data_IF_202574111307
#
_entry.id   IF_202574111307
#
_cell.length_a   1.000
_cell.length_b   1.000
_cell.length_c   1.000
_cell.angle_alpha   90.00
_cell.angle_beta   90.00
_cell.angle_gamma   90.00
#
_symmetry.space_group_name_H-M   'P 1'
#
loop_
_entity.id
_entity.type
_entity.pdbx_description
1 polymer ?
#
# COMPACT_ATOMS: atom_id res chain seq x y z
N UNK A 1 -38.39 2.34 27.17
CA UNK A 1 -37.63 3.41 27.56
C UNK A 1 -36.45 3.25 28.34
N UNK A 2 -35.22 3.39 28.13
CA UNK A 2 -34.45 4.50 27.41
C UNK A 2 -32.82 3.38 26.94
N UNK A 3 -32.74 3.49 26.09
CA UNK A 3 -31.61 4.41 25.49
C UNK A 3 -30.27 4.44 26.25
N UNK A 4 -28.61 4.14 25.52
CA UNK A 4 -28.29 4.16 24.28
C UNK A 4 -26.89 3.90 23.62
N UNK A 5 -26.77 4.28 22.85
CA UNK A 5 -25.43 3.92 22.21
C UNK A 5 -24.35 4.34 22.58
N UNK A 6 -23.03 3.27 22.58
CA UNK A 6 -21.70 3.97 21.93
C UNK A 6 -20.77 3.03 21.69
N UNK A 7 -21.03 2.40 20.16
CA UNK A 7 -20.23 1.78 19.74
C UNK A 7 -19.40 3.21 18.37
N UNK A 8 -18.03 3.32 18.92
CA UNK A 8 -17.49 4.50 18.47
C UNK A 8 -16.39 3.56 17.36
N UNK A 9 -16.70 3.52 15.87
CA UNK A 9 -16.07 2.73 14.89
C UNK A 9 -14.93 3.38 14.72
N UNK A 10 -13.59 2.44 14.84
CA UNK A 10 -12.19 3.76 14.89
C UNK A 10 -12.09 4.03 12.78
N UNK A 11 -12.43 5.01 12.79
CA UNK A 11 -12.98 5.84 11.23
C UNK A 11 -11.40 6.73 11.23
N UNK A 12 -10.57 6.56 11.63
CA UNK A 12 -9.49 7.54 12.05
C UNK A 12 -8.12 7.42 11.10
N UNK A 13 -7.89 5.91 10.98
CA UNK A 13 -6.81 5.56 10.71
C UNK A 13 -6.34 5.83 9.26
N UNK A 14 -7.33 5.57 8.45
CA UNK A 14 -7.01 5.89 6.47
C UNK A 14 -7.18 7.11 6.68
N UNK A 15 -7.69 8.08 7.03
CA UNK A 15 -7.52 9.57 6.84
C UNK A 15 -6.10 9.40 7.32
N UNK A 16 -5.84 9.52 8.05
CA UNK A 16 -4.03 9.56 8.32
C UNK A 16 -2.77 9.31 7.28
N UNK A 17 -3.27 7.85 6.84
CA UNK A 17 -2.69 6.91 5.57
C UNK A 17 -2.50 7.82 4.12
N UNK A 18 -3.69 8.69 4.03
CA UNK A 18 -4.01 9.14 2.78
C UNK A 18 -3.38 10.99 2.92
N UNK A 19 -3.20 11.05 4.02
CA UNK A 19 -2.81 12.58 3.87
C UNK A 19 -1.00 12.03 4.15
N UNK A 20 -0.70 11.26 4.76
CA UNK A 20 0.87 11.08 4.22
C UNK A 20 1.05 10.82 2.65
N UNK A 21 0.61 10.16 2.43
CA UNK A 21 0.59 9.85 0.83
C UNK A 21 0.40 10.88 0.04
N UNK A 22 -0.14 11.73 0.19
CA UNK A 22 -0.22 12.98 -0.58
C UNK A 22 0.31 13.89 -0.15
N UNK A 23 1.04 13.79 0.93
CA UNK A 23 2.55 14.62 1.79
C UNK A 23 3.13 14.51 0.77
N UNK A 24 3.62 13.01 0.67
CA UNK A 24 4.95 12.41 0.09
C UNK A 24 4.81 12.86 -1.56
N UNK A 25 4.10 12.35 -2.35
CA UNK A 25 3.24 12.77 -3.60
C UNK A 25 3.32 14.09 -4.20
N UNK A 26 2.75 15.48 -3.22
CA UNK A 26 2.94 16.81 -4.03
C UNK A 26 3.90 17.35 -3.15
N UNK A 27 4.74 17.18 -1.61
CA UNK A 27 6.19 17.73 -1.45
C UNK A 27 7.17 16.94 -1.41
N UNK A 28 7.45 15.85 -1.23
CA UNK A 28 8.93 15.08 -1.29
C UNK A 28 8.84 14.48 -2.49
N UNK A 29 8.06 14.19 -3.58
CA UNK A 29 8.19 13.43 -4.62
C UNK A 29 10.00 13.86 -5.49
N UNK A 30 10.51 14.92 -5.84
CA UNK A 30 11.68 15.09 -6.13
C UNK A 30 12.65 14.23 -5.29
N UNK A 31 12.86 15.02 -4.13
CA UNK A 31 13.28 13.92 -3.05
C UNK A 31 13.75 12.65 -2.43
N UNK A 32 12.70 11.94 -3.41
CA UNK A 32 12.39 10.27 -3.32
C UNK A 32 13.07 9.90 -4.68
N UNK A 33 14.20 8.84 -4.09
CA UNK A 33 14.36 8.14 -4.68
C UNK A 33 14.03 6.57 -4.67
N UNK A 34 13.30 5.63 -5.62
CA UNK A 34 12.76 4.29 -5.69
C UNK A 34 13.43 3.50 -6.54
N UNK A 35 14.03 2.27 -6.11
CA UNK A 35 13.92 0.98 -7.07
C UNK A 35 13.18 -0.18 -6.39
N UNK A 36 13.08 -0.74 -7.49
CA UNK A 36 12.15 -2.06 -7.28
C UNK A 36 12.65 -2.77 -7.88
N UNK A 37 13.04 -4.29 -7.46
CA UNK A 37 13.68 -5.37 -7.67
C UNK A 37 12.36 -6.92 -7.37
N UNK A 38 12.27 -7.44 -8.48
CA UNK A 38 11.40 -8.76 -8.37
C UNK A 38 12.39 -9.92 -7.80
N UNK A 39 11.79 -10.32 -6.68
CA UNK A 39 12.17 -11.43 -5.72
C UNK A 39 11.19 -12.19 -6.18
N UNK A 40 11.54 -13.74 -5.88
CA UNK A 40 10.69 -14.78 -5.53
C UNK A 40 9.23 -14.75 -4.81
N UNK A 41 7.95 -15.00 -5.24
CA UNK A 41 7.14 -14.68 -4.55
C UNK A 41 6.67 -12.94 -4.67
N UNK A 42 6.89 -12.11 -4.75
CA UNK A 42 6.85 -10.73 -5.07
C UNK A 42 7.87 -9.85 -5.71
N UNK A 43 8.03 -8.70 -4.75
CA UNK A 43 9.04 -7.68 -4.82
C UNK A 43 9.87 -7.20 -3.43
N UNK A 44 10.82 -6.66 -4.08
CA UNK A 44 11.37 -5.63 -2.77
C UNK A 44 12.19 -4.14 -3.30
N UNK A 45 11.25 -3.36 -2.76
CA UNK A 45 11.37 -1.88 -2.74
C UNK A 45 11.98 -1.44 -2.45
N UNK A 46 12.93 -0.36 -2.88
CA UNK A 46 14.12 0.36 -1.63
C UNK A 46 13.84 1.71 -1.87
N UNK A 47 13.01 2.60 -0.94
CA UNK A 47 12.34 3.89 -1.21
C UNK A 47 13.97 4.98 -0.24
N UNK A 48 14.31 5.88 -0.66
CA UNK A 48 15.18 6.57 0.00
C UNK A 48 15.00 8.28 -0.37
N UNK A 49 15.60 9.13 0.69
CA UNK A 49 15.09 10.86 0.59
C UNK A 49 16.87 10.67 1.27
N UNK A 50 17.79 10.64 0.49
CA UNK A 50 19.41 10.62 0.86
C UNK A 50 19.32 12.43 1.45
N UNK A 51 19.24 13.16 0.46
CA UNK A 51 19.07 14.93 1.31
C UNK A 51 17.98 15.44 1.58
N UNK A 52 16.84 14.78 2.19
CA UNK A 52 16.29 15.31 2.55
C UNK A 52 15.58 14.18 4.02
N UNK A 53 15.75 14.61 5.31
CA UNK A 53 15.34 13.64 6.55
C UNK A 53 13.82 13.76 7.19
N UNK A 54 13.52 15.11 6.52
CA UNK A 54 11.97 14.72 6.68
C UNK A 54 11.13 14.33 5.95
N UNK A 55 11.76 13.82 4.89
CA UNK A 55 11.12 13.41 3.47
C UNK A 55 11.23 11.91 3.82
N UNK A 56 12.00 11.28 4.37
CA UNK A 56 12.47 10.23 4.96
C UNK A 56 11.70 9.81 5.93
N UNK A 57 11.96 10.48 6.89
CA UNK A 57 10.95 10.12 7.96
C UNK A 57 8.93 10.13 7.50
N UNK A 58 8.56 10.83 6.72
CA UNK A 58 6.99 11.02 6.05
C UNK A 58 7.10 9.83 4.89
N UNK A 59 7.86 8.98 4.90
CA UNK A 59 8.10 8.02 4.28
C UNK A 59 8.11 7.17 4.81
N UNK A 60 8.88 6.59 6.22
CA UNK A 60 8.57 4.93 7.12
C UNK A 60 7.51 5.63 7.90
N UNK A 61 6.92 7.19 7.98
CA UNK A 61 5.93 6.54 8.72
C UNK A 61 4.51 6.45 7.77
N UNK A 62 4.61 6.83 6.73
CA UNK A 62 3.80 6.41 5.80
C UNK A 62 3.65 4.59 5.54
N UNK A 63 4.71 4.34 5.18
CA UNK A 63 4.66 2.71 5.16
C UNK A 63 4.50 2.04 6.40
N UNK A 64 4.61 2.15 7.26
CA UNK A 64 4.72 1.69 8.79
C UNK A 64 2.95 1.82 9.29
N UNK A 65 2.18 2.96 8.24
CA UNK A 65 0.95 3.03 8.67
C UNK A 65 -0.29 2.17 8.06
N UNK A 66 0.35 2.11 6.60
CA UNK A 66 0.24 1.14 5.00
C UNK A 66 0.12 0.11 5.64
N UNK A 67 0.97 -0.60 6.25
CA UNK A 67 1.24 -2.41 6.53
C UNK A 67 0.38 -2.72 8.01
N UNK A 68 0.04 -1.54 8.63
CA UNK A 68 -1.08 -1.49 10.02
C UNK A 68 -1.97 -1.30 9.27
N UNK A 69 -2.72 -0.70 8.31
CA UNK A 69 -3.85 -0.93 7.59
C UNK A 69 -4.23 -1.90 7.10
N UNK A 70 -3.21 -2.48 6.07
CA UNK A 70 -3.32 -3.74 5.32
C UNK A 70 -3.78 -4.74 6.46
N UNK A 71 -2.93 -4.93 7.40
CA UNK A 71 -2.77 -6.14 8.07
C UNK A 71 -4.04 -5.93 8.98
N UNK A 72 -4.73 -5.00 9.19
CA UNK A 72 -6.26 -4.59 9.94
C UNK A 72 -7.23 -4.91 9.02
N UNK A 73 -6.99 -5.10 7.93
CA UNK A 73 -8.24 -5.58 6.47
C UNK A 73 -9.03 -3.98 6.60
N UNK A 74 -8.36 -3.05 6.58
CA UNK A 74 -8.40 -1.83 6.81
C UNK A 74 -8.72 -1.05 4.97
N UNK A 75 -9.18 -0.32 4.59
CA UNK A 75 -9.19 -0.06 2.78
C UNK A 75 -8.75 1.02 2.60
N UNK A 76 -8.24 1.26 1.36
CA UNK A 76 -8.35 2.68 0.77
C UNK A 76 -8.18 3.22 -0.75
N UNK A 77 -8.51 3.61 -1.10
CA UNK A 77 -8.68 3.52 -2.62
C UNK A 77 -9.75 2.12 -3.21
N UNK A 78 -11.00 2.04 -2.39
CA UNK A 78 -11.77 1.15 -2.97
C UNK A 78 -12.32 1.31 -4.22
N UNK A 79 -12.47 2.42 -4.88
CA UNK A 79 -12.67 3.24 -6.38
C UNK A 79 -11.58 2.49 -7.07
N UNK A 80 -10.53 1.86 -7.08
CA UNK A 80 -9.44 1.35 -8.22
C UNK A 80 -9.55 0.01 -7.77
N UNK A 81 -9.55 -0.20 -9.23
CA UNK A 81 -10.07 -1.82 -9.00
C UNK A 81 -8.47 -2.28 -8.65
N UNK A 82 -7.26 -2.17 -9.17
CA UNK A 82 -6.28 -2.63 -8.55
C UNK A 82 -5.84 -2.57 -6.65
N UNK A 83 -6.35 -1.58 -6.05
CA UNK A 83 -6.40 -1.22 -4.08
C UNK A 83 -7.14 -2.12 -3.98
N UNK A 84 -8.67 -2.04 -4.80
CA UNK A 84 -9.73 -3.12 -3.66
C UNK A 84 -9.67 -4.58 -3.73
N UNK A 85 -8.93 -4.81 -5.07
CA UNK A 85 -8.07 -6.51 -5.32
C UNK A 85 -7.30 -6.75 -4.09
N UNK A 86 -6.63 -5.92 -3.63
CA UNK A 86 -5.02 -6.10 -3.05
C UNK A 86 -5.83 -6.19 -1.53
N UNK A 87 -6.80 -5.00 -1.27
CA UNK A 87 -7.64 -5.37 0.22
C UNK A 87 -8.30 -6.57 0.28
N UNK A 88 -9.03 -6.99 -0.20
CA UNK A 88 -9.72 -8.19 -0.49
C UNK A 88 -9.09 -9.40 -0.41
N UNK A 89 -7.40 -9.63 -0.54
CA UNK A 89 -6.46 -10.62 -0.37
C UNK A 89 -5.16 -10.18 0.44
N UNK A 90 -5.54 -9.30 1.43
CA UNK A 90 -4.40 -9.04 2.40
C UNK A 90 -3.66 -9.94 2.84
N UNK A 91 -4.96 -10.83 3.29
CA UNK A 91 -4.64 -12.07 4.83
C UNK A 91 -3.21 -12.97 3.25
N UNK A 92 -3.36 -12.92 2.37
CA UNK A 92 -2.59 -14.03 1.44
C UNK A 92 -0.80 -13.06 0.90
N UNK A 93 -0.82 -11.20 1.26
CA UNK A 93 0.12 -10.88 1.33
C UNK A 93 1.22 -10.73 2.40
N UNK A 94 2.42 -11.10 2.65
CA UNK A 94 3.35 -10.83 3.45
C UNK A 94 4.13 -10.11 3.24
N UNK A 95 3.95 -8.87 4.13
CA UNK A 95 4.91 -7.79 3.89
C UNK A 95 5.66 -7.66 5.27
N UNK A 96 7.09 -7.09 5.01
CA UNK A 96 8.30 -7.21 5.72
C UNK A 96 8.63 -5.10 5.80
N UNK A 97 9.37 -4.80 6.56
CA UNK A 97 9.85 -3.30 6.54
C UNK A 97 11.18 -3.10 7.33
N UNK A 98 11.90 -3.20 6.57
CA UNK A 98 13.69 -2.64 7.54
C UNK A 98 13.45 -0.95 7.21
N UNK A 99 14.29 -0.56 8.43
CA UNK A 99 14.47 0.56 8.40
C UNK A 99 15.71 1.22 7.67
N UNK A 100 15.97 2.20 7.03
CA UNK A 100 17.10 2.62 6.66
C UNK A 100 17.53 3.66 7.18
N UNK A 101 18.56 4.35 6.90
CA UNK A 101 19.11 6.01 7.53
C UNK A 101 18.74 6.63 7.07
N UNK A 102 18.25 6.43 5.95
CA UNK A 102 17.93 7.80 4.59
C UNK A 102 16.49 7.17 4.13
N UNK A 103 15.76 6.03 4.87
CA UNK A 103 14.64 5.31 4.11
C UNK A 103 13.87 4.06 4.28
N UNK A 104 13.72 3.10 3.73
CA UNK A 104 12.68 2.03 3.81
C UNK A 104 12.97 0.84 3.04
N UNK A 105 13.40 -0.36 3.19
CA UNK A 105 12.96 -1.36 2.54
C UNK A 105 11.91 -2.29 2.52
N UNK A 106 11.31 -2.62 1.97
CA UNK A 106 9.82 -3.02 1.58
C UNK A 106 10.15 -4.42 0.71
N UNK A 107 9.38 -5.79 1.82
CA UNK A 107 9.34 -6.72 0.99
C UNK A 107 7.98 -6.73 1.44
N UNK A 108 7.07 -7.27 -0.04
CA UNK A 108 5.82 -7.88 0.01
C UNK A 108 5.94 -9.41 -0.95
N UNK A 109 4.97 -10.14 -0.61
CA UNK A 109 5.60 -11.47 -1.12
C UNK A 109 4.00 -12.17 -0.92
N UNK A 110 4.04 -13.51 -1.94
CA UNK A 110 2.34 -14.05 -1.47
C UNK A 110 3.40 -15.50 -2.24
N UNK A 111 2.79 -17.07 -1.65
CA UNK A 111 2.56 -18.20 -2.21
C UNK A 111 1.72 -18.37 -3.26
N UNK A 112 0.37 -17.36 -3.56
CA UNK A 112 -0.85 -17.36 -4.25
C UNK A 112 0.28 -16.25 -5.42
N UNK A 113 -0.08 -17.49 -6.59
CA UNK A 113 0.74 -16.22 -8.16
C UNK A 113 -0.12 -15.34 -8.42
N UNK A 114 -1.62 -15.08 -8.45
CA UNK A 114 -2.29 -14.19 -9.19
C UNK A 114 -1.94 -13.24 -8.20
N UNK A 115 -2.02 -13.39 -6.36
CA UNK A 115 -1.48 -12.13 -5.76
C UNK A 115 0.15 -11.83 -6.15
N UNK A 116 1.11 -12.42 -6.48
CA UNK A 116 2.49 -12.09 -7.17
C UNK A 116 1.92 -11.33 -7.98
N UNK A 117 1.10 -11.17 -8.74
CA UNK A 117 0.96 -9.90 -10.00
C UNK A 117 -0.38 -8.64 -9.46
N UNK A 118 -0.55 -8.87 -8.54
CA UNK A 118 -0.71 -7.70 -7.94
C UNK A 118 -0.21 -7.18 -7.04
N UNK A 119 0.64 -7.29 -6.70
CA UNK A 119 2.26 -6.80 -5.81
C UNK A 119 2.72 -6.39 -6.67
N UNK A 120 3.11 -7.07 -7.78
CA UNK A 120 4.00 -6.18 -8.62
C UNK A 120 3.41 -5.23 -9.57
N UNK A 121 2.14 -5.26 -10.01
CA UNK A 121 1.02 -4.08 -10.58
C UNK A 121 1.18 -2.98 -9.25
N UNK A 122 0.84 -2.98 -8.06
CA UNK A 122 1.05 -2.05 -6.76
C UNK A 122 2.31 -1.10 -7.29
N UNK A 123 3.22 -2.24 -7.19
CA UNK A 123 4.45 -1.16 -6.85
C UNK A 123 4.73 -0.70 -8.34
N UNK A 124 4.18 -1.40 -9.22
CA UNK A 124 4.06 -0.29 -10.55
C UNK A 124 3.71 0.97 -10.68
N UNK A 125 2.49 1.03 -9.80
CA UNK A 125 1.41 1.95 -9.33
C UNK A 125 2.37 3.12 -8.72
N UNK A 126 2.85 2.74 -7.60
CA UNK A 126 3.33 3.57 -6.47
C UNK A 126 4.37 4.00 -7.37
N UNK A 127 5.42 3.65 -8.32
CA UNK A 127 6.70 4.53 -9.23
C UNK A 127 5.60 5.64 -10.37
N UNK A 128 4.24 5.41 -10.41
CA UNK A 128 3.45 6.78 -11.48
C UNK A 128 2.92 7.60 -10.22
N UNK A 129 3.12 7.24 -9.24
CA UNK A 129 2.33 8.27 -8.14
C UNK A 129 4.00 9.55 -7.92
N UNK A 130 5.13 8.27 -7.66
CA UNK A 130 5.91 9.54 -7.78
C UNK A 130 6.30 10.34 -9.02
N UNK A 131 6.71 9.49 -10.68
CA UNK A 131 6.48 10.03 -11.48
C UNK A 131 5.70 11.16 -11.91
N UNK A 132 4.58 10.62 -11.91
CA UNK A 132 3.69 12.01 -12.43
C UNK A 132 2.86 12.77 -11.36
N UNK A 133 2.62 12.47 -10.04
CA UNK A 133 2.27 13.27 -9.23
C UNK A 133 0.45 12.70 -9.01
N UNK A 134 0.08 14.16 -8.48
CA UNK A 134 -1.61 14.10 -8.78
C UNK A 134 -2.32 13.68 -10.01
N UNK A 135 -1.79 13.24 -11.51
CA UNK A 135 -2.57 12.58 -12.36
C UNK A 135 -2.60 11.74 -12.20
N UNK A 136 -1.36 10.81 -12.07
CA UNK A 136 -1.64 9.25 -11.66
C UNK A 136 -2.60 8.91 -10.22
N UNK A 137 -2.31 9.77 -9.28
CA UNK A 137 -3.21 9.37 -7.88
C UNK A 137 -4.75 9.51 -8.02
N UNK A 138 -5.09 9.92 -9.71
CA UNK A 138 -6.63 10.21 -9.93
C UNK A 138 -7.39 9.18 -10.87
N UNK A 139 -5.94 8.23 -11.63
CA UNK A 139 -6.38 7.53 -12.28
C UNK A 139 -6.50 6.06 -11.76
N UNK A 140 -7.51 5.44 -12.80
CA UNK A 140 -7.71 3.86 -12.36
C UNK A 140 -6.72 3.03 -12.49
N UNK A 141 -6.40 2.25 -11.65
CA UNK A 141 -5.61 0.97 -12.31
C UNK A 141 -6.40 -0.20 -12.33
N UNK A 142 -5.96 -0.85 -13.70
CA UNK A 142 -6.71 -1.99 -13.98
C UNK A 142 -6.28 -3.33 -13.33
N UNK A 143 -6.90 -4.17 -13.30
CA UNK A 143 -5.92 -5.60 -12.76
C UNK A 143 -5.12 -6.35 -13.76
N UNK A 144 -4.12 -6.95 -13.29
CA UNK A 144 -3.08 -7.44 -14.23
C UNK A 144 -3.53 -8.50 -15.55
N UNK A 145 -3.34 -8.02 -16.42
CA UNK A 145 -3.89 -9.06 -17.48
C UNK A 145 -3.88 -10.28 -17.37
N UNK A 146 -2.89 -10.75 -16.77
CA UNK A 146 -2.62 -12.10 -16.08
C UNK A 146 -3.28 -13.02 -14.75
N UNK A 147 -3.92 -11.96 -14.49
CA UNK A 147 -5.19 -11.85 -13.08
C UNK A 147 -5.72 -12.66 -13.19
N UNK A 148 -5.93 -14.11 -12.37
CA UNK A 148 -7.55 -14.39 -12.58
C UNK A 148 -7.65 -14.98 -11.61
N UNK A 149 -7.99 -14.33 -10.59
CA UNK A 149 -9.27 -14.26 -9.53
C UNK A 149 -9.63 -15.30 -9.17
N UNK A 150 -8.68 -16.21 -8.43
CA UNK A 150 -9.00 -17.65 -7.84
C UNK A 150 -10.12 -17.32 -6.37
N UNK A 151 -10.73 -18.58 -6.59
CA UNK A 151 -11.28 -18.20 -5.07
C UNK A 151 -9.72 -18.80 -3.76
N UNK A 152 -10.44 -17.44 -2.77
CA UNK A 152 -9.16 -17.51 -1.54
C UNK A 152 -9.06 -18.92 -1.11
N UNK A 153 -7.68 -18.95 -0.80
CA UNK A 153 -7.31 -19.97 -0.24
C UNK A 153 -7.64 -20.46 1.16
N UNK A 154 -8.14 -19.02 1.67
CA UNK A 154 -9.54 -19.44 3.02
C UNK A 154 -10.63 -18.73 2.39
N UNK A 155 -12.17 -19.39 2.72
CA UNK A 155 -12.93 -18.11 3.17
C UNK A 155 -12.82 -17.22 3.74
N UNK A 156 -13.17 -15.62 3.92
CA UNK A 156 -13.15 -14.56 4.36
C UNK A 156 -14.88 -15.13 5.08
N UNK A 157 -14.67 -14.85 6.28
CA UNK A 157 -15.84 -14.66 7.19
C UNK A 157 -16.45 -13.47 7.28
N UNK A 158 -17.08 -12.91 6.16
CA UNK A 158 -17.63 -11.25 6.56
C UNK A 158 -18.10 -10.90 7.69
N UNK A 159 -17.52 -9.86 8.48
CA UNK A 159 -17.77 -9.30 9.54
C UNK A 159 -19.34 -8.66 9.55
#
# INVERSE_FOLDING_TARGET
MDSGRAGGGMHGGNHGVMRNAMQLVHRYRSDIVRQVENVEGGVMTTTRSPHNRDAARALELHVREMKALLESGGRIRDWDPLFAEIFDRYDEIEMTIEALEDGVRVTETSEDPDVVELIRAHAAKVDQFLARGREAVHEETPLPVDYRRRAPAHPHDPR
#
